data_IF_571636957014
#
_entry.id   IF_571636957014
#
_cell.length_a   1.000
_cell.length_b   1.000
_cell.length_c   1.000
_cell.angle_alpha   90.00
_cell.angle_beta   90.00
_cell.angle_gamma   90.00
#
_symmetry.space_group_name_H-M   'P 1'
#
loop_
_entity.id
_entity.type
_entity.pdbx_description
1 polymer ?
#
# COMPACT_ATOMS: atom_id res chain seq x y z
N UNK A 1 -63.65 58.17 39.96
CA UNK A 1 -62.41 58.00 39.23
C UNK A 1 -62.29 56.25 39.33
N UNK A 2 -62.31 55.61 38.52
CA UNK A 2 -61.83 53.81 39.18
C UNK A 2 -60.51 53.48 37.44
N UNK A 3 -59.51 53.23 37.97
CA UNK A 3 -58.29 52.76 37.31
C UNK A 3 -58.13 51.34 37.21
N UNK A 4 -59.20 50.95 35.88
CA UNK A 4 -58.88 49.53 35.30
C UNK A 4 -57.08 49.40 35.56
N UNK A 5 -56.51 48.56 36.04
CA UNK A 5 -55.02 48.00 36.09
C UNK A 5 -55.58 46.33 34.93
N UNK A 6 -55.36 46.86 33.90
CA UNK A 6 -54.91 45.50 33.16
C UNK A 6 -53.61 44.86 33.05
N UNK A 7 -54.19 43.16 33.95
CA UNK A 7 -52.52 42.65 34.08
C UNK A 7 -51.79 41.98 32.40
N UNK A 8 -50.93 42.50 32.51
CA UNK A 8 -50.15 41.89 31.02
C UNK A 8 -49.74 40.39 31.76
N UNK A 9 -49.97 38.89 30.81
CA UNK A 9 -49.63 37.62 31.18
C UNK A 9 -47.96 37.79 31.00
N UNK A 10 -46.99 36.61 31.28
CA UNK A 10 -45.90 36.74 31.13
C UNK A 10 -45.64 35.62 29.74
N UNK A 11 -44.97 36.17 29.00
CA UNK A 11 -44.79 34.91 28.02
C UNK A 11 -43.81 34.29 27.98
N UNK A 12 -44.50 33.01 27.79
CA UNK A 12 -43.72 32.23 28.27
C UNK A 12 -42.81 31.57 27.43
N UNK A 13 -41.65 31.78 27.76
CA UNK A 13 -40.37 31.20 26.70
C UNK A 13 -40.05 29.54 26.84
N UNK A 14 -40.78 28.65 26.70
CA UNK A 14 -40.44 27.40 26.35
C UNK A 14 -39.16 27.32 25.63
N UNK A 15 -37.96 26.89 25.61
CA UNK A 15 -37.08 26.91 25.38
C UNK A 15 -37.39 25.37 23.88
N UNK A 16 -37.04 26.26 22.86
CA UNK A 16 -37.50 25.34 21.54
C UNK A 16 -36.18 24.68 21.59
N UNK A 17 -36.59 23.16 21.34
CA UNK A 17 -35.82 22.36 21.34
C UNK A 17 -35.03 21.98 20.25
N UNK A 18 -33.56 22.25 20.56
CA UNK A 18 -32.63 22.29 19.23
C UNK A 18 -33.02 20.71 18.77
N UNK A 19 -33.43 20.45 17.61
CA UNK A 19 -33.60 19.41 16.99
C UNK A 19 -32.27 19.34 16.37
N UNK A 20 -31.41 18.01 16.72
CA UNK A 20 -30.27 17.91 16.00
C UNK A 20 -30.22 17.10 15.30
N UNK A 21 -30.15 17.99 13.78
CA UNK A 21 -30.31 17.33 12.64
C UNK A 21 -29.09 16.72 12.34
N UNK A 22 -28.91 15.27 12.19
CA UNK A 22 -28.12 14.57 12.45
C UNK A 22 -27.80 14.54 10.85
N UNK A 23 -27.02 14.97 9.76
CA UNK A 23 -26.86 14.85 8.32
C UNK A 23 -26.69 13.56 8.33
N UNK A 24 -26.96 13.10 7.47
CA UNK A 24 -26.57 11.51 7.17
C UNK A 24 -25.71 11.82 6.23
N UNK A 25 -25.02 10.58 6.82
CA UNK A 25 -23.10 10.15 6.37
C UNK A 25 -23.27 9.92 4.96
N UNK A 26 -22.59 10.59 4.21
CA UNK A 26 -22.36 9.70 2.92
C UNK A 26 -21.47 8.31 2.56
N UNK A 27 -22.27 8.10 1.47
CA UNK A 27 -21.21 6.70 1.63
C UNK A 27 -19.53 6.52 1.73
N UNK A 28 -18.91 7.53 1.68
CA UNK A 28 -17.69 7.68 1.46
C UNK A 28 -17.51 7.74 3.11
N UNK A 29 -18.51 8.56 3.94
CA UNK A 29 -18.14 8.97 5.31
C UNK A 29 -18.27 7.84 6.25
N UNK A 30 -19.45 6.75 5.54
CA UNK A 30 -19.63 5.70 6.63
C UNK A 30 -18.60 4.72 5.96
N UNK A 31 -18.00 4.80 4.72
CA UNK A 31 -16.53 3.45 4.35
C UNK A 31 -15.35 3.99 5.30
N UNK A 32 -15.33 5.34 5.45
CA UNK A 32 -14.09 5.74 6.63
C UNK A 32 -14.50 5.51 7.84
N UNK A 33 -15.82 5.42 8.62
CA UNK A 33 -16.22 5.13 9.76
C UNK A 33 -16.12 3.58 9.82
N UNK A 34 -16.58 2.61 9.47
CA UNK A 34 -16.37 1.10 9.44
C UNK A 34 -14.88 0.69 9.15
N UNK A 35 -13.97 1.26 8.49
CA UNK A 35 -12.64 1.13 8.48
C UNK A 35 -11.87 1.54 9.80
N UNK A 36 -12.32 2.96 10.34
CA UNK A 36 -12.01 3.03 11.54
C UNK A 36 -12.14 2.00 13.02
N UNK A 37 -13.49 1.76 12.87
CA UNK A 37 -13.64 0.70 13.80
C UNK A 37 -12.93 -1.01 13.66
N UNK A 38 -13.08 -1.02 12.20
CA UNK A 38 -12.16 -2.34 12.10
C UNK A 38 -10.69 -2.34 12.08
N UNK A 39 -9.89 -1.07 11.71
CA UNK A 39 -8.65 -0.78 12.66
C UNK A 39 -8.70 -0.99 13.98
N UNK A 40 -9.70 -0.44 14.76
CA UNK A 40 -9.94 -0.21 16.36
C UNK A 40 -10.07 -1.81 16.71
N UNK A 41 -10.63 -2.80 15.93
CA UNK A 41 -10.84 -3.90 16.68
C UNK A 41 -9.40 -4.75 16.19
N UNK A 42 -8.46 -4.41 15.29
CA UNK A 42 -7.16 -5.43 14.98
C UNK A 42 -6.16 -4.64 16.02
N UNK A 43 -6.42 -4.01 16.58
CA UNK A 43 -5.61 -3.20 17.52
C UNK A 43 -5.62 -3.28 19.11
N UNK A 44 -7.11 -3.81 19.12
CA UNK A 44 -7.85 -4.45 20.30
C UNK A 44 -6.88 -6.21 20.41
N UNK A 45 -7.39 -6.41 19.38
CA UNK A 45 -6.60 -7.86 19.14
C UNK A 45 -4.97 -8.13 19.30
N UNK A 46 -4.40 -7.23 19.04
CA UNK A 46 -3.03 -7.30 19.33
C UNK A 46 -3.20 -7.01 20.88
N UNK A 47 -3.37 -5.40 21.57
CA UNK A 47 -3.36 -5.35 22.68
C UNK A 47 -3.35 -6.73 23.88
N UNK A 48 -4.96 -7.27 23.33
CA UNK A 48 -5.04 -8.47 23.77
C UNK A 48 -4.68 -9.67 24.00
N UNK A 49 -4.04 -9.69 23.15
CA UNK A 49 -3.08 -10.89 22.82
C UNK A 49 -4.10 -12.26 22.14
N UNK A 50 -5.07 -11.78 21.16
CA UNK A 50 -6.09 -12.27 20.87
C UNK A 50 -5.13 -13.71 19.73
N UNK A 51 -5.51 -15.20 20.08
CA UNK A 51 -4.94 -16.17 19.65
C UNK A 51 -4.66 -16.15 18.25
N UNK A 52 -6.15 -15.97 17.58
CA UNK A 52 -6.17 -15.41 16.09
C UNK A 52 -5.22 -14.51 15.31
N UNK A 53 -4.68 -13.65 16.13
CA UNK A 53 -3.72 -12.56 15.63
C UNK A 53 -2.47 -12.42 16.02
N UNK A 54 -1.83 -13.60 15.66
CA UNK A 54 -0.66 -13.63 16.57
C UNK A 54 0.15 -12.43 15.79
N UNK A 55 1.61 -11.49 16.21
CA UNK A 55 2.65 -11.48 15.89
C UNK A 55 3.84 -12.02 15.49
N UNK A 56 4.66 -12.16 14.18
CA UNK A 56 6.33 -12.23 14.29
C UNK A 56 6.69 -11.88 15.44
N UNK A 57 8.07 -12.47 15.76
CA UNK A 57 8.80 -12.03 16.51
C UNK A 57 10.17 -11.93 16.09
N UNK A 58 10.27 -10.57 15.60
CA UNK A 58 11.82 -9.86 15.14
C UNK A 58 11.90 -9.10 16.05
N UNK A 59 13.67 -8.94 15.87
CA UNK A 59 14.24 -8.35 16.81
C UNK A 59 14.31 -7.04 16.82
N UNK A 60 14.84 -6.06 17.53
CA UNK A 60 14.48 -5.14 17.66
C UNK A 60 15.38 -4.00 16.85
N UNK A 61 16.62 -4.60 16.78
CA UNK A 61 17.46 -4.40 15.50
C UNK A 61 17.35 -3.99 14.31
N UNK A 62 16.33 -5.28 13.78
CA UNK A 62 15.72 -5.27 13.41
C UNK A 62 14.78 -4.38 12.64
N UNK A 63 13.48 -3.78 13.35
CA UNK A 63 12.65 -2.90 13.48
C UNK A 63 13.10 -1.72 12.86
N UNK A 64 12.52 -0.97 12.17
CA UNK A 64 12.87 0.18 12.02
C UNK A 64 11.84 1.67 13.09
N UNK A 65 10.42 0.87 13.06
CA UNK A 65 9.49 0.94 14.16
C UNK A 65 8.83 0.10 14.66
N UNK A 66 8.92 -0.09 16.45
CA UNK A 66 8.79 -0.73 16.98
C UNK A 66 7.33 -1.07 17.32
N UNK A 67 6.40 0.22 17.20
CA UNK A 67 4.81 0.40 17.23
C UNK A 67 4.15 -0.20 16.04
N UNK A 68 4.70 -0.75 14.63
CA UNK A 68 3.78 -0.94 13.34
C UNK A 68 4.11 -2.74 13.45
N UNK A 69 3.66 -2.85 13.46
CA UNK A 69 3.34 -4.75 13.90
C UNK A 69 2.99 -5.55 12.69
N UNK A 70 3.69 -6.60 12.54
CA UNK A 70 3.99 -7.74 11.55
C UNK A 70 3.14 -9.17 11.91
N UNK A 71 2.15 -9.06 11.30
CA UNK A 71 0.92 -10.24 11.31
C UNK A 71 1.70 -11.60 11.29
N UNK A 72 1.89 -12.66 11.97
CA UNK A 72 2.47 -13.72 11.83
C UNK A 72 2.16 -14.63 10.46
N UNK A 73 0.86 -14.17 10.23
CA UNK A 73 -0.14 -15.48 9.33
C UNK A 73 0.85 -15.05 7.98
N UNK A 74 1.10 -14.28 7.11
CA UNK A 74 1.65 -13.26 6.47
C UNK A 74 3.21 -12.95 6.59
N UNK A 75 3.69 -12.80 7.47
CA UNK A 75 5.19 -13.06 7.42
C UNK A 75 6.56 -12.98 6.50
N UNK A 76 7.11 -12.00 6.26
CA UNK A 76 8.04 -12.63 5.09
C UNK A 76 9.63 -13.20 6.24
N UNK A 77 10.05 -14.09 5.82
CA UNK A 77 11.32 -14.77 6.33
C UNK A 77 12.01 -14.48 5.27
N UNK A 78 13.97 -14.10 5.45
CA UNK A 78 14.70 -14.51 5.11
C UNK A 78 15.30 -15.63 4.85
N UNK A 79 16.19 -15.85 3.94
CA UNK A 79 16.86 -17.84 3.41
C UNK A 79 17.23 -18.07 5.09
N UNK A 80 17.57 -17.65 6.23
CA UNK A 80 18.33 -18.34 7.18
C UNK A 80 17.05 -18.36 8.25
N UNK A 81 15.80 -18.12 8.10
CA UNK A 81 14.64 -18.32 8.68
C UNK A 81 14.13 -17.30 9.79
N UNK A 82 15.08 -16.02 9.59
CA UNK A 82 14.58 -14.82 10.23
C UNK A 82 13.63 -14.04 9.82
N UNK A 83 12.73 -13.62 10.47
CA UNK A 83 11.65 -12.98 10.37
C UNK A 83 12.05 -11.05 10.19
N UNK A 84 11.52 -10.86 8.54
CA UNK A 84 11.86 -9.27 9.04
C UNK A 84 10.27 -8.80 8.97
N UNK A 85 10.19 -7.13 9.08
CA UNK A 85 9.01 -6.71 9.38
C UNK A 85 8.64 -6.43 8.52
N UNK A 86 7.97 -7.25 7.34
CA UNK A 86 7.35 -7.67 6.01
C UNK A 86 6.41 -8.55 6.32
N UNK A 87 5.24 -8.32 5.18
CA UNK A 87 4.54 -8.99 4.61
C UNK A 87 4.11 -8.94 3.86
N UNK A 88 3.38 -10.59 3.36
CA UNK A 88 2.72 -10.52 2.12
C UNK A 88 1.61 -10.40 1.86
N UNK A 89 1.27 -9.85 1.04
CA UNK A 89 -0.54 -9.24 1.26
C UNK A 89 -1.04 -9.87 0.03
N UNK A 90 -1.68 -10.60 0.17
CA UNK A 90 -3.12 -11.01 -1.03
C UNK A 90 -4.05 -10.03 -1.06
N UNK A 91 -3.24 -10.28 -2.69
CA UNK A 91 -5.09 -8.91 -2.97
C UNK A 91 -5.77 -9.78 -4.07
N UNK A 92 -6.43 -9.64 -4.90
CA UNK A 92 -7.52 -10.07 -6.20
C UNK A 92 -6.73 -10.38 -6.96
N UNK A 93 -5.81 -9.78 -7.32
CA UNK A 93 -4.46 -10.21 -8.19
C UNK A 93 -3.66 -11.72 -7.94
N UNK A 94 -3.81 -12.50 -8.77
CA UNK A 94 -3.05 -14.05 -8.37
C UNK A 94 -2.01 -14.33 -7.35
N UNK A 95 -0.98 -12.81 -7.03
CA UNK A 95 -0.14 -13.29 -6.44
C UNK A 95 0.51 -12.30 -5.51
N UNK A 96 -0.28 -10.86 -5.32
CA UNK A 96 -0.73 -9.76 -4.01
C UNK A 96 1.07 -9.24 -4.20
N UNK A 97 1.54 -8.74 -3.35
CA UNK A 97 2.48 -7.94 -2.96
C UNK A 97 2.95 -8.47 -1.76
N UNK A 98 4.52 -7.59 -1.45
CA UNK A 98 5.06 -7.72 -0.64
C UNK A 98 5.56 -6.55 -0.41
N UNK A 99 4.97 -5.95 1.42
CA UNK A 99 4.72 -4.62 1.80
C UNK A 99 6.29 -4.59 2.77
N UNK A 100 6.77 -3.67 3.30
CA UNK A 100 7.65 -3.58 4.54
C UNK A 100 8.21 -2.41 4.74
N UNK A 101 8.88 -2.75 6.34
CA UNK A 101 9.19 -1.19 6.61
C UNK A 101 10.90 -0.89 5.82
N UNK A 102 11.21 0.12 5.92
CA UNK A 102 12.55 0.18 5.62
C UNK A 102 13.41 -0.16 5.59
N UNK A 103 14.63 -1.01 5.31
CA UNK A 103 15.83 -1.73 6.74
C UNK A 103 16.18 -1.19 7.12
N UNK A 104 16.86 -1.85 8.40
CA UNK A 104 17.67 -1.12 9.27
C UNK A 104 18.91 -1.16 8.60
N UNK A 105 20.02 -0.79 9.18
CA UNK A 105 21.49 -1.07 8.73
C UNK A 105 21.99 -2.42 9.04
N UNK A 106 21.33 -3.25 10.12
CA UNK A 106 21.35 -4.63 10.79
C UNK A 106 20.79 -5.50 9.70
N UNK A 107 19.70 -4.90 9.32
CA UNK A 107 18.81 -5.81 8.44
C UNK A 107 19.47 -5.52 6.71
N UNK A 108 19.58 -5.02 6.05
CA UNK A 108 20.08 -4.72 4.79
C UNK A 108 20.56 -5.66 4.20
N UNK A 109 21.49 -6.62 4.88
CA UNK A 109 21.92 -8.29 4.26
C UNK A 109 20.73 -8.82 3.90
N UNK A 110 19.61 -9.46 5.55
CA UNK A 110 18.60 -10.49 5.36
C UNK A 110 17.45 -9.70 4.07
N UNK A 111 17.65 -8.23 3.85
CA UNK A 111 16.53 -8.19 2.78
C UNK A 111 17.25 -8.47 1.49
N UNK A 112 18.59 -8.04 1.03
CA UNK A 112 19.25 -8.20 -0.32
C UNK A 112 18.93 -9.62 0.02
N UNK A 113 18.98 -10.78 0.89
CA UNK A 113 19.21 -12.22 0.22
C UNK A 113 17.85 -12.62 0.49
N UNK A 114 16.51 -11.84 0.59
CA UNK A 114 15.43 -12.08 0.70
C UNK A 114 14.50 -11.54 -0.71
N UNK A 115 15.41 -10.36 -1.37
CA UNK A 115 15.06 -9.69 -2.42
C UNK A 115 15.49 -11.11 -3.62
N UNK A 116 16.31 -11.67 -3.63
CA UNK A 116 17.42 -12.51 -3.99
C UNK A 116 16.40 -14.23 -4.22
N UNK A 117 16.41 -14.34 -3.00
CA UNK A 117 15.43 -15.63 -3.03
C UNK A 117 14.14 -15.76 -3.17
N UNK A 118 13.41 -14.36 -3.37
CA UNK A 118 12.20 -14.93 -3.83
C UNK A 118 11.79 -14.10 -5.21
N UNK A 119 13.01 -13.73 -5.74
CA UNK A 119 12.78 -13.24 -7.03
C UNK A 119 12.30 -12.07 -7.45
N UNK A 120 12.24 -11.16 -6.67
CA UNK A 120 11.32 -9.67 -6.42
C UNK A 120 11.05 -9.32 -8.26
N UNK A 121 10.17 -8.72 -8.50
CA UNK A 121 10.01 -8.34 -9.46
C UNK A 121 10.28 -7.24 -9.93
N UNK A 122 9.88 -6.19 -9.00
CA UNK A 122 10.19 -4.74 -8.86
C UNK A 122 10.69 -4.49 -7.24
N UNK A 123 11.20 -3.50 -7.08
CA UNK A 123 11.54 -3.24 -5.39
C UNK A 123 11.11 -1.56 -5.71
N UNK A 124 10.27 -0.93 -4.98
CA UNK A 124 9.89 -0.33 -4.96
C UNK A 124 10.14 0.59 -3.35
N UNK A 125 10.81 1.91 -3.88
CA UNK A 125 11.16 2.79 -2.37
C UNK A 125 10.73 3.92 -2.77
N UNK A 126 9.65 4.51 -1.28
CA UNK A 126 9.21 5.65 -1.21
C UNK A 126 9.48 6.35 -0.39
N UNK A 127 10.56 6.75 -0.39
CA UNK A 127 11.48 7.90 0.42
C UNK A 127 11.78 9.07 -0.06
N UNK A 128 11.92 10.31 0.59
CA UNK A 128 12.87 11.61 0.09
C UNK A 128 14.18 11.11 0.18
N UNK A 129 14.71 11.90 -1.06
CA UNK A 129 16.56 11.70 -0.68
C UNK A 129 16.39 12.85 0.72
N UNK A 130 15.83 13.79 1.54
CA UNK A 130 16.16 14.46 2.53
C UNK A 130 15.74 13.72 3.92
N UNK A 131 15.17 12.87 4.07
CA UNK A 131 14.84 11.66 5.00
C UNK A 131 16.01 10.80 4.66
N UNK A 132 16.21 10.07 3.67
CA UNK A 132 17.27 9.13 3.81
C UNK A 132 18.73 9.92 3.52
N UNK A 133 18.84 11.19 3.66
CA UNK A 133 20.27 11.54 3.69
C UNK A 133 20.32 11.97 4.99
N UNK A 134 19.25 12.37 6.07
CA UNK A 134 19.55 12.98 7.37
C UNK A 134 20.10 12.27 8.08
N UNK A 135 21.51 13.38 8.51
CA UNK A 135 21.65 13.62 9.72
C UNK A 135 21.60 13.02 11.00
N UNK A 136 20.00 13.64 11.60
CA UNK A 136 19.77 13.59 12.53
C UNK A 136 18.91 12.48 12.76
N UNK A 137 18.75 11.31 12.10
CA UNK A 137 17.94 10.03 12.16
C UNK A 137 18.77 9.32 12.95
N UNK A 138 17.76 8.79 14.18
CA UNK A 138 18.66 8.05 15.42
C UNK A 138 18.26 5.99 15.13
N UNK A 139 17.78 6.05 13.51
CA UNK A 139 17.96 4.83 12.92
C UNK A 139 18.68 5.07 11.64
N UNK A 140 19.94 5.67 11.25
CA UNK A 140 20.09 6.26 9.61
C UNK A 140 19.15 5.05 8.34
N UNK A 141 18.67 5.66 7.30
CA UNK A 141 18.17 5.02 6.24
C UNK A 141 19.41 4.79 5.50
N UNK A 142 19.58 2.69 5.40
CA UNK A 142 21.13 2.66 4.80
C UNK A 142 20.49 2.84 2.99
N UNK A 143 20.97 3.32 2.36
CA UNK A 143 20.98 3.50 0.84
C UNK A 143 21.26 2.30 -0.05
N UNK A 144 20.58 0.84 0.20
CA UNK A 144 21.39 -0.39 -0.07
C UNK A 144 21.07 -0.25 -1.29
N UNK A 145 19.99 0.10 -1.63
CA UNK A 145 19.51 0.27 -3.62
C UNK A 145 20.72 1.17 -3.99
N UNK A 146 21.47 2.47 -3.74
CA UNK A 146 22.54 2.78 -4.69
C UNK A 146 23.82 2.20 -4.38
N UNK A 147 24.26 1.44 -3.55
CA UNK A 147 25.28 0.36 -3.26
C UNK A 147 26.20 0.59 -4.28
N UNK A 148 27.11 1.07 -4.75
CA UNK A 148 28.41 0.25 -6.05
C UNK A 148 28.60 -1.07 -6.25
N UNK A 149 28.42 -1.39 -4.89
CA UNK A 149 28.67 -2.67 -5.38
C UNK A 149 27.32 -3.94 -5.81
N UNK A 150 26.11 -3.35 -5.20
CA UNK A 150 25.29 -4.02 -5.95
C UNK A 150 24.39 -3.39 -7.15
N UNK A 151 24.64 -2.39 -7.62
CA UNK A 151 23.63 -1.16 -8.22
C UNK A 151 24.25 -0.80 -9.02
N UNK A 152 23.97 -0.59 -10.17
CA UNK A 152 24.52 -0.24 -11.26
C UNK A 152 23.28 1.14 -12.29
N UNK A 153 23.74 1.68 -12.23
CA UNK A 153 23.27 3.42 -12.72
C UNK A 153 23.71 3.37 -14.36
N UNK A 154 22.84 2.19 -14.99
CA UNK A 154 23.52 2.80 -16.47
C UNK A 154 22.15 2.20 -17.19
N UNK A 155 22.10 2.79 -18.03
CA UNK A 155 21.11 3.22 -19.48
C UNK A 155 20.57 1.69 -19.85
N UNK A 156 21.62 0.77 -20.23
CA UNK A 156 21.40 -0.64 -19.77
C UNK A 156 20.35 -1.51 -19.32
N UNK A 157 20.95 -0.96 -17.65
CA UNK A 157 20.13 -2.05 -16.69
C UNK A 157 18.96 -1.81 -16.34
N UNK A 158 17.94 -0.19 -17.12
CA UNK A 158 16.58 -0.14 -18.11
C UNK A 158 15.96 -0.59 -19.15
N UNK A 159 17.06 -1.38 -20.04
CA UNK A 159 17.17 -1.74 -21.48
C UNK A 159 15.75 -2.57 -21.52
N UNK A 160 15.44 -3.66 -20.69
CA UNK A 160 14.58 -4.19 -20.23
C UNK A 160 13.03 -3.64 -20.09
N UNK A 161 13.00 -2.23 -20.00
CA UNK A 161 11.83 -1.13 -19.93
C UNK A 161 12.01 0.02 -20.38
N UNK A 162 12.94 -0.34 -21.54
CA UNK A 162 12.80 1.16 -22.16
C UNK A 162 11.99 1.86 -23.16
N UNK A 163 11.06 1.06 -23.69
CA UNK A 163 9.51 1.07 -24.27
C UNK A 163 8.57 1.63 -23.15
N UNK A 164 8.99 1.85 -21.81
CA UNK A 164 7.98 1.88 -20.84
C UNK A 164 7.96 3.54 -20.13
N UNK A 165 6.99 4.54 -20.95
CA UNK A 165 6.71 5.76 -20.46
C UNK A 165 7.50 5.56 -19.12
N UNK A 166 8.20 6.71 -18.42
CA UNK A 166 8.34 7.37 -17.30
C UNK A 166 6.99 7.86 -16.94
N UNK A 167 6.70 8.04 -15.91
CA UNK A 167 5.35 8.74 -15.05
C UNK A 167 6.20 10.64 -15.20
N UNK A 168 4.88 11.33 -15.85
CA UNK A 168 5.51 12.68 -15.76
C UNK A 168 5.45 13.73 -14.88
N UNK A 169 4.58 13.16 -14.18
CA UNK A 169 4.45 14.32 -13.02
C UNK A 169 4.73 13.31 -11.61
N UNK A 170 5.20 12.26 -12.02
CA UNK A 170 5.83 11.45 -10.53
C UNK A 170 7.16 11.93 -10.85
N UNK A 171 8.12 12.25 -9.60
CA UNK A 171 9.58 12.27 -9.66
C UNK A 171 10.13 10.97 -8.75
N UNK A 172 10.68 9.91 -10.14
CA UNK A 172 11.15 9.02 -9.94
C UNK A 172 12.72 8.44 -10.23
N UNK A 173 13.83 7.78 -9.66
CA UNK A 173 14.63 7.36 -10.12
C UNK A 173 14.48 6.14 -10.69
N UNK A 174 15.17 5.51 -11.75
CA UNK A 174 15.07 4.03 -11.61
C UNK A 174 16.41 3.18 -11.74
N UNK A 175 16.85 2.11 -10.94
CA UNK A 175 17.85 1.50 -10.83
C UNK A 175 17.48 -0.06 -11.43
N UNK A 176 18.46 -0.72 -11.34
CA UNK A 176 18.66 -2.36 -11.25
C UNK A 176 19.80 -2.75 -10.38
N UNK A 177 19.32 -3.27 -8.87
CA UNK A 177 20.05 -4.08 -8.50
C UNK A 177 20.63 -5.41 -8.67
N UNK A 178 21.73 -5.92 -9.00
CA UNK A 178 22.37 -6.83 -9.56
C UNK A 178 22.56 -7.56 -7.97
N UNK A 179 21.65 -8.66 -7.53
CA UNK A 179 22.07 -9.65 -6.32
C UNK A 179 22.53 -10.97 -6.65
N UNK A 180 23.62 -11.43 -5.79
CA UNK A 180 24.46 -12.48 -6.46
C UNK A 180 22.49 -13.16 -5.89
N UNK A 181 22.47 -14.95 -6.91
CA UNK A 181 22.13 -15.97 -7.23
C UNK A 181 22.36 -17.18 -5.76
N UNK A 182 21.86 -16.70 -4.37
CA UNK A 182 22.28 -17.94 -3.38
C UNK A 182 22.02 -19.32 -3.44
N UNK A 183 21.10 -19.45 -4.34
CA UNK A 183 20.74 -20.95 -4.96
C UNK A 183 22.03 -21.57 -5.87
N UNK A 184 22.87 -20.96 -6.52
CA UNK A 184 24.18 -20.91 -7.47
C UNK A 184 25.68 -21.52 -6.68
N UNK A 185 25.02 -22.85 -5.98
CA UNK A 185 26.16 -23.38 -5.55
C UNK A 185 27.53 -23.30 -5.71
N UNK A 186 27.78 -23.60 -7.03
CA UNK A 186 28.74 -23.23 -7.58
C UNK A 186 29.09 -21.83 -8.55
N UNK A 187 28.75 -20.83 -7.84
CA UNK A 187 29.09 -19.38 -8.59
C UNK A 187 29.06 -19.27 -9.93
N UNK A 188 28.41 -20.19 -10.74
CA UNK A 188 28.14 -20.15 -12.10
C UNK A 188 27.12 -19.20 -12.64
N UNK A 189 26.12 -19.41 -11.83
CA UNK A 189 24.66 -18.61 -12.11
C UNK A 189 24.99 -16.57 -12.16
N UNK A 190 24.19 -16.46 -12.85
CA UNK A 190 24.13 -15.10 -13.62
C UNK A 190 23.09 -14.19 -12.76
N UNK A 191 23.90 -13.47 -11.58
CA UNK A 191 23.03 -12.24 -10.55
C UNK A 191 21.69 -12.28 -11.17
N UNK A 192 20.54 -12.24 -9.84
CA UNK A 192 19.52 -11.69 -9.71
C UNK A 192 19.41 -10.15 -10.40
N UNK A 193 18.93 -9.88 -11.15
CA UNK A 193 18.81 -8.22 -11.72
C UNK A 193 17.55 -8.00 -11.28
N UNK A 194 17.26 -7.08 -10.48
CA UNK A 194 15.84 -6.58 -9.81
C UNK A 194 15.94 -5.05 -10.44
N UNK A 195 14.76 -4.48 -10.72
CA UNK A 195 14.65 -3.22 -11.58
C UNK A 195 13.70 -2.84 -9.75
N UNK A 196 14.56 -1.40 -9.62
CA UNK A 196 14.07 -0.72 -7.96
C UNK A 196 13.80 0.74 -9.05
N UNK A 197 12.63 1.50 -8.49
CA UNK A 197 11.53 2.13 -8.53
C UNK A 197 12.12 3.03 -7.43
N UNK A 198 12.64 4.00 -7.00
CA UNK A 198 12.60 4.93 -5.92
C UNK A 198 12.13 6.31 -6.56
N UNK A 199 10.84 6.83 -5.53
CA UNK A 199 10.34 7.78 -5.91
C UNK A 199 10.29 8.75 -4.53
N UNK A 200 11.46 9.40 -5.32
CA UNK A 200 12.15 10.15 -4.38
C UNK A 200 11.37 12.07 -4.11
N UNK A 201 9.91 12.49 -4.93
CA UNK A 201 9.27 13.04 -4.29
C UNK A 201 7.36 12.86 -4.01
N UNK A 202 7.86 12.13 -3.03
CA UNK A 202 6.41 12.11 -2.27
C UNK A 202 6.27 12.52 -1.00
N UNK A 203 5.97 13.49 -0.30
CA UNK A 203 6.75 14.01 1.11
C UNK A 203 5.75 13.03 2.22
N UNK A 204 6.70 12.85 3.22
CA UNK A 204 5.74 12.15 4.20
C UNK A 204 4.59 12.44 4.99
N UNK A 205 3.35 11.98 5.10
CA UNK A 205 2.22 12.28 5.96
C UNK A 205 1.17 12.85 4.47
N UNK A 206 2.01 13.42 3.49
CA UNK A 206 1.31 13.70 2.00
C UNK A 206 0.96 12.66 1.02
N UNK A 207 -0.26 12.69 0.17
CA UNK A 207 -0.23 12.32 -0.95
C UNK A 207 -0.32 12.68 -2.63
N UNK A 208 -0.01 12.18 -3.27
CA UNK A 208 -0.17 12.26 -4.45
C UNK A 208 -1.06 12.76 -5.33
N UNK A 209 -1.03 13.61 -6.08
CA UNK A 209 -2.81 13.57 -6.57
C UNK A 209 -3.45 12.20 -7.24
N UNK A 210 -4.30 12.44 -7.59
CA UNK A 210 -5.08 10.92 -8.02
C UNK A 210 -4.25 10.31 -9.27
N UNK A 211 -4.24 11.54 -10.15
CA UNK A 211 -3.62 11.61 -11.56
C UNK A 211 -2.46 10.96 -11.37
N UNK A 212 -1.59 11.44 -10.83
CA UNK A 212 0.01 11.27 -10.11
C UNK A 212 -0.05 9.74 -9.78
N UNK A 213 -0.75 9.42 -8.60
CA UNK A 213 -1.08 8.11 -7.64
C UNK A 213 -1.37 6.93 -9.20
N UNK A 214 -2.42 7.17 -9.79
CA UNK A 214 -2.84 6.29 -10.71
C UNK A 214 -1.69 5.92 -11.76
N UNK A 215 -0.59 7.09 -12.38
CA UNK A 215 0.67 7.16 -13.07
C UNK A 215 1.52 5.90 -13.01
N UNK A 216 1.90 6.58 -11.00
CA UNK A 216 2.76 5.35 -10.42
C UNK A 216 2.30 4.04 -10.52
N UNK A 217 0.94 3.76 -10.14
CA UNK A 217 0.48 2.49 -10.03
C UNK A 217 0.20 1.68 -11.62
N UNK A 218 0.15 2.42 -12.52
CA UNK A 218 0.44 1.98 -13.72
C UNK A 218 1.62 1.61 -13.87
N UNK A 219 2.41 2.31 -14.12
CA UNK A 219 4.00 2.44 -13.96
C UNK A 219 4.75 1.09 -13.47
N UNK A 220 4.15 0.92 -12.37
CA UNK A 220 4.98 -0.16 -11.39
C UNK A 220 4.02 -1.59 -11.64
N UNK A 221 2.93 -1.55 -12.26
CA UNK A 221 1.86 -2.90 -12.59
C UNK A 221 2.95 -3.34 -14.19
N UNK A 222 2.96 -2.44 -15.09
CA UNK A 222 3.66 -2.29 -15.78
C UNK A 222 4.84 -3.44 -16.00
N UNK A 223 5.74 -2.84 -14.98
CA UNK A 223 7.22 -3.65 -14.63
C UNK A 223 7.03 -5.05 -14.16
N UNK A 224 6.33 -4.87 -13.23
CA UNK A 224 5.78 -6.41 -12.49
C UNK A 224 5.58 -7.10 -13.35
N UNK A 225 4.08 -6.96 -14.64
CA UNK A 225 4.03 -8.18 -15.62
C UNK A 225 4.84 -8.18 -16.47
N UNK A 226 6.02 -7.49 -17.04
CA UNK A 226 7.18 -7.80 -18.17
C UNK A 226 7.69 -8.47 -17.32
N UNK A 227 8.30 -8.06 -15.90
CA UNK A 227 9.37 -9.05 -15.08
C UNK A 227 8.91 -10.06 -14.41
N UNK A 228 8.07 -10.22 -14.67
CA UNK A 228 6.78 -11.47 -14.34
C UNK A 228 7.02 -12.60 -15.38
N UNK A 229 6.65 -12.24 -16.57
CA UNK A 229 6.30 -12.65 -17.80
C UNK A 229 8.08 -13.02 -18.41
N UNK A 230 8.98 -12.37 -18.06
CA UNK A 230 10.45 -12.69 -18.30
C UNK A 230 10.61 -14.22 -17.29
N UNK A 231 10.09 -13.85 -15.89
CA UNK A 231 10.62 -15.28 -15.47
C UNK A 231 9.34 -16.76 -15.87
N UNK A 232 8.54 -16.54 -16.17
CA UNK A 232 7.29 -17.64 -16.74
C UNK A 232 7.86 -17.67 -18.03
N UNK A 233 8.84 -17.36 -19.32
CA UNK A 233 9.35 -17.68 -20.42
C UNK A 233 10.41 -18.48 -20.09
N UNK A 234 10.98 -17.58 -19.05
CA UNK A 234 12.36 -18.18 -18.64
C UNK A 234 12.52 -19.19 -18.03
N UNK A 235 10.91 -19.93 -17.75
CA UNK A 235 11.07 -21.46 -16.89
C UNK A 235 11.65 -21.08 -15.63
N UNK A 236 11.34 -19.90 -14.32
CA UNK A 236 11.89 -19.90 -13.46
C UNK A 236 10.65 -20.47 -12.64
N UNK A 237 11.49 -21.44 -11.50
CA UNK A 237 10.47 -22.02 -10.80
C UNK A 237 9.73 -20.86 -9.56
N UNK A 238 10.36 -19.26 -9.17
CA UNK A 238 9.54 -18.50 -9.01
C UNK A 238 8.08 -18.34 -9.72
N UNK A 239 8.00 -18.16 -10.94
CA UNK A 239 6.56 -17.92 -11.27
C UNK A 239 6.10 -19.05 -11.16
N UNK A 240 4.67 -19.02 -10.00
CA UNK A 240 3.64 -19.59 -9.72
C UNK A 240 4.42 -20.00 -8.53
N UNK A 241 5.43 -19.83 -7.85
CA UNK A 241 5.06 -19.93 -6.56
C UNK A 241 5.02 -18.83 -5.61
N UNK A 242 4.01 -19.29 -4.49
CA UNK A 242 3.46 -18.34 -3.19
C UNK A 242 4.97 -17.64 -2.77
N UNK A 243 4.58 -16.04 -2.61
CA UNK A 243 5.31 -15.25 -2.09
C UNK A 243 6.83 -14.91 -3.02
N UNK A 244 7.03 -15.08 -4.21
CA UNK A 244 7.77 -15.19 -5.29
C UNK A 244 7.39 -14.68 -6.59
N UNK A 245 8.20 -14.10 -7.22
CA UNK A 245 7.95 -13.08 -8.19
C UNK A 245 7.03 -11.87 -7.98
N UNK A 246 7.19 -11.33 -6.46
CA UNK A 246 5.90 -10.36 -6.50
C UNK A 246 6.79 -8.96 -6.43
N UNK A 247 6.45 -7.63 -6.82
CA UNK A 247 6.37 -6.27 -6.24
C UNK A 247 6.80 -6.67 -4.05
N UNK A 248 7.94 -5.60 -4.23
CA UNK A 248 8.48 -5.65 -2.92
C UNK A 248 8.76 -4.05 -3.04
N UNK A 249 7.74 -3.28 -1.94
CA UNK A 249 7.34 -1.85 -1.70
C UNK A 249 7.10 -1.65 -0.56
N UNK A 250 8.17 -0.64 -0.10
CA UNK A 250 8.27 0.16 1.19
C UNK A 250 8.20 1.48 0.89
N UNK A 251 7.73 2.18 2.33
CA UNK A 251 8.25 3.48 2.47
C UNK A 251 9.22 3.56 3.82
N UNK A 252 8.71 4.29 4.40
CA UNK A 252 10.09 4.33 5.90
C UNK A 252 9.14 3.32 6.94
N UNK A 253 7.98 2.87 7.36
CA UNK A 253 7.27 1.83 8.27
C UNK A 253 6.32 0.96 7.34
N UNK A 254 5.88 1.46 5.75
CA UNK A 254 5.53 0.42 5.20
C UNK A 254 4.15 0.30 5.30
N UNK A 255 3.42 1.22 5.87
CA UNK A 255 2.27 1.25 6.28
C UNK A 255 1.51 2.14 5.42
N UNK A 256 1.45 3.99 5.71
CA UNK A 256 1.16 4.79 4.80
C UNK A 256 1.24 5.25 3.27
N UNK A 257 1.82 5.47 2.96
CA UNK A 257 2.22 5.26 1.26
C UNK A 257 2.54 4.30 0.96
N UNK A 258 3.44 2.86 1.35
CA UNK A 258 2.80 2.12 0.62
C UNK A 258 1.52 1.45 0.84
N UNK A 259 0.60 1.71 2.07
CA UNK A 259 -0.20 1.22 1.58
C UNK A 259 -1.51 2.05 0.57
N UNK A 260 -1.07 3.29 0.38
CA UNK A 260 -1.93 3.78 -0.41
C UNK A 260 -1.66 3.29 -1.92
N UNK A 261 -0.05 3.50 -2.69
CA UNK A 261 0.24 2.37 -3.68
C UNK A 261 0.07 1.33 -3.87
N UNK A 262 -0.23 0.79 -2.89
CA UNK A 262 -0.58 -0.97 -2.81
C UNK A 262 -1.82 -1.11 -3.30
N UNK A 263 -2.69 0.04 -2.65
CA UNK A 263 -4.28 -0.07 -2.89
C UNK A 263 -4.41 0.29 -4.42
N UNK A 264 -3.83 1.55 -5.02
CA UNK A 264 -4.00 2.21 -6.22
C UNK A 264 -3.72 0.97 -7.21
N UNK A 265 -2.66 0.37 -6.73
CA UNK A 265 -2.68 -0.77 -7.85
C UNK A 265 -3.15 -1.89 -8.39
N UNK A 266 -4.04 -2.22 -6.69
CA UNK A 266 -5.10 -3.30 -7.78
C UNK A 266 -6.15 -2.52 -8.01
N UNK A 267 -6.94 -1.46 -7.60
CA UNK A 267 -7.98 -0.41 -7.93
C UNK A 267 -7.70 -0.04 -9.75
N UNK A 268 -6.80 0.16 -10.18
CA UNK A 268 -6.48 0.42 -11.70
C UNK A 268 -6.66 -1.12 -11.90
N UNK A 269 -6.10 -2.19 -11.65
CA UNK A 269 -6.04 -3.80 -12.17
C UNK A 269 -7.15 -3.80 -13.46
N UNK A 270 -7.37 -4.61 -14.27
CA UNK A 270 -8.30 -4.51 -14.91
C UNK A 270 -9.05 -5.73 -14.61
N UNK A 271 -8.54 -6.62 -14.42
CA UNK A 271 -8.72 -8.20 -13.52
C UNK A 271 -9.36 -8.14 -12.06
N UNK A 272 -8.88 -7.47 -11.58
CA UNK A 272 -9.43 -7.00 -10.23
C UNK A 272 -10.95 -6.48 -9.84
N UNK A 273 -11.54 -7.35 -9.53
CA UNK A 273 -13.20 -7.31 -9.41
C UNK A 273 -13.70 -6.57 -8.00
N UNK A 274 -12.28 -6.40 -7.42
CA UNK A 274 -12.50 -5.76 -5.30
C UNK A 274 -13.41 -4.66 -5.40
N UNK A 275 -13.71 -4.62 -4.35
CA UNK A 275 -14.02 -3.51 -3.71
C UNK A 275 -12.82 -2.49 -2.48
N UNK A 276 -13.03 -1.54 -2.47
CA UNK A 276 -12.08 -0.42 -1.90
C UNK A 276 -12.03 -1.11 -0.62
N UNK A 277 -13.46 -0.94 0.05
CA UNK A 277 -13.37 -1.71 1.58
C UNK A 277 -12.63 -2.79 1.28
N UNK A 278 -12.88 -4.19 1.27
CA UNK A 278 -12.31 -5.41 0.87
C UNK A 278 -10.66 -5.24 0.58
N UNK A 279 -10.05 -4.58 -0.32
CA UNK A 279 -8.99 -4.29 -0.33
C UNK A 279 -8.13 -3.59 1.04
N UNK A 280 -8.95 -2.85 1.47
CA UNK A 280 -7.95 -2.08 2.98
C UNK A 280 -8.39 -2.95 3.82
N UNK A 281 -9.31 -3.38 4.34
CA UNK A 281 -9.73 -4.97 5.65
C UNK A 281 -8.28 -5.86 4.64
N UNK A 282 -8.07 -6.68 3.85
CA UNK A 282 -7.37 -7.73 3.49
C UNK A 282 -5.88 -6.67 3.93
N UNK A 283 -5.00 -5.78 3.42
CA UNK A 283 -4.02 -5.18 3.54
C UNK A 283 -3.95 -5.06 5.01
N UNK A 284 -5.44 -4.52 5.92
CA UNK A 284 -4.79 -4.47 7.45
C UNK A 284 -4.97 -5.63 8.30
N UNK A 285 -5.10 -6.69 7.80
CA UNK A 285 -5.34 -7.91 8.66
C UNK A 285 -4.08 -8.31 8.52
N UNK A 286 -3.33 -8.36 6.90
CA UNK A 286 -2.50 -9.15 6.51
C UNK A 286 -1.53 -8.10 6.84
N UNK A 287 -1.33 -6.82 6.52
CA UNK A 287 0.14 -6.24 7.03
C UNK A 287 -0.05 -5.59 8.19
N UNK A 288 -1.34 -5.46 8.84
CA UNK A 288 -1.47 -4.55 10.87
C UNK A 288 -2.10 -3.76 10.25
N UNK A 289 -2.81 -2.98 11.04
CA UNK A 289 -4.36 -2.44 11.63
C UNK A 289 -3.76 -0.80 10.62
N UNK A 290 -2.27 -0.45 10.67
CA UNK A 290 -1.99 1.14 10.24
C UNK A 290 -1.95 1.12 8.41
N UNK A 291 -2.19 0.06 7.31
CA UNK A 291 -2.28 0.20 5.97
C UNK A 291 -3.24 1.11 5.57
N UNK A 292 -2.40 1.97 5.11
CA UNK A 292 -3.63 3.53 4.19
C UNK A 292 -3.66 4.20 5.91
N UNK A 293 -3.01 5.01 6.64
CA UNK A 293 -2.97 5.96 7.73
C UNK A 293 -3.45 6.84 7.58
N UNK A 294 -3.28 7.65 6.77
CA UNK A 294 -3.73 9.25 6.69
C UNK A 294 -5.22 9.40 5.79
N UNK A 295 -6.39 10.24 6.27
CA UNK A 295 -7.52 10.60 5.60
C UNK A 295 -6.88 10.85 4.13
N UNK A 296 -6.04 12.09 4.30
CA UNK A 296 -6.06 12.49 2.37
C UNK A 296 -5.78 10.86 1.54
N UNK A 297 -4.73 10.18 1.80
CA UNK A 297 -4.42 8.78 1.33
C UNK A 297 -5.77 8.14 1.28
N UNK A 298 -6.76 7.84 1.99
CA UNK A 298 -8.30 7.10 1.96
C UNK A 298 -9.01 8.15 0.82
N UNK A 299 -9.15 9.47 0.84
CA UNK A 299 -9.80 10.40 0.15
C UNK A 299 -9.45 9.82 -1.52
N UNK A 300 -8.30 10.05 -1.68
CA UNK A 300 -7.60 9.85 -2.76
C UNK A 300 -8.16 8.26 -3.35
N UNK A 301 -7.85 7.52 -2.89
CA UNK A 301 -8.67 5.72 -3.49
C UNK A 301 -9.65 5.88 -3.71
N UNK A 302 -10.76 6.37 -2.44
CA UNK A 302 -11.89 6.84 -2.66
C UNK A 302 -12.01 7.07 -4.31
N UNK A 303 -11.64 8.46 -4.30
CA UNK A 303 -11.67 8.62 -6.36
C UNK A 303 -11.66 8.47 -7.13
N UNK A 304 -10.13 7.75 -6.80
CA UNK A 304 -9.74 6.57 -7.53
C UNK A 304 -11.02 5.52 -8.01
N UNK A 305 -10.91 4.90 -6.67
CA UNK A 305 -12.00 3.71 -7.18
C UNK A 305 -13.63 4.19 -7.86
N UNK A 306 -14.02 5.33 -7.29
CA UNK A 306 -14.89 6.38 -8.69
C UNK A 306 -14.71 6.43 -9.66
N UNK A 307 -13.34 6.61 -10.08
CA UNK A 307 -12.69 6.75 -11.50
C UNK A 307 -12.97 5.52 -12.27
N UNK A 308 -11.88 4.22 -11.86
CA UNK A 308 -12.20 3.28 -12.04
C UNK A 308 -13.80 2.45 -12.10
N UNK A 309 -14.45 3.01 -11.63
CA UNK A 309 -16.04 2.12 -11.84
C UNK A 309 -15.83 1.15 -10.44
N UNK A 310 -14.92 0.95 -9.74
CA UNK A 310 -14.67 -0.18 -8.35
C UNK A 310 -15.78 0.07 -7.15
N UNK A 311 -16.15 -0.83 -7.00
CA UNK A 311 -17.48 -0.76 -6.05
C UNK A 311 -16.22 0.01 -5.12
N UNK A 312 -17.16 0.96 -3.44
CA UNK A 312 -16.36 1.52 -2.61
C UNK A 312 -16.70 -0.02 -1.26
N UNK A 313 -18.05 -0.84 -1.42
CA UNK A 313 -18.19 -1.80 -0.42
C UNK A 313 -18.36 -3.30 -1.56
N UNK A 314 -17.89 -4.29 -0.47
CA UNK A 314 -18.26 -5.25 -0.46
C UNK A 314 -20.01 -5.94 -0.96
N UNK A 315 -19.99 -6.90 -1.41
CA UNK A 315 -21.58 -6.78 -1.96
C UNK A 315 -22.42 -7.36 -0.58
N UNK A 316 -21.76 -7.73 0.26
CA UNK A 316 -22.44 -8.49 1.74
C UNK A 316 -22.99 -7.57 2.69
N UNK A 317 -21.68 -6.10 2.37
CA UNK A 317 -21.47 -5.24 3.45
C UNK A 317 -22.31 -3.86 3.06
N UNK A 318 -22.83 -3.47 2.11
CA UNK A 318 -23.20 -2.47 1.94
C UNK A 318 -24.17 -2.16 2.70
N UNK A 319 -24.54 -0.67 2.90
CA UNK A 319 -25.50 0.09 3.86
C UNK A 319 -26.75 -0.74 3.56
N UNK A 320 -27.92 -0.80 4.37
CA UNK A 320 -29.00 -0.89 3.53
C UNK A 320 -29.68 -0.09 2.84
N UNK A 321 -30.06 0.36 1.88
CA UNK A 321 -30.75 1.34 0.87
C UNK A 321 -30.12 2.12 0.17
N UNK A 322 -28.96 1.81 -0.52
CA UNK A 322 -28.28 1.86 -1.67
C UNK A 322 -27.96 1.37 -2.86
N UNK A 323 -28.68 2.47 -3.49
CA UNK A 323 -28.70 1.33 -5.51
C UNK A 323 -27.02 1.51 -5.88
N UNK A 324 -26.72 0.55 -6.39
CA UNK A 324 -25.55 0.41 -7.43
C UNK A 324 -25.80 1.60 -8.55
N UNK A 325 -24.70 2.72 -8.61
CA UNK A 325 -24.84 3.47 -10.16
C UNK A 325 -24.67 2.20 -11.06
N UNK A 326 -25.95 2.01 -12.24
CA UNK A 326 -26.22 1.09 -12.99
C UNK A 326 -24.04 1.39 -14.07
N UNK A 327 -24.07 0.77 -14.04
CA UNK A 327 -22.94 0.44 -15.36
C UNK A 327 -23.90 0.25 -16.90
N UNK A 328 -24.36 1.06 -17.46
CA UNK A 328 -24.95 1.00 -18.41
C UNK A 328 -24.36 2.31 -19.24
N UNK A 329 -23.56 1.91 -20.00
CA UNK A 329 -22.64 2.99 -21.47
C UNK A 329 -21.59 2.07 -21.91
N UNK A 330 -22.08 1.12 -22.88
CA UNK A 330 -21.59 0.79 -23.84
C UNK A 330 -21.23 1.66 -25.13
N UNK A 331 -19.86 2.30 -24.92
CA UNK A 331 -20.14 2.85 -26.05
C UNK A 331 -19.28 1.70 -27.35
N UNK A 332 -20.27 1.40 -28.05
CA UNK A 332 -20.16 1.09 -29.91
C UNK A 332 -19.91 2.29 -30.28
N UNK A 333 -18.48 2.48 -30.48
CA UNK A 333 -17.94 3.04 -31.77
C UNK A 333 -17.81 1.74 -32.62
N UNK A 334 -18.90 2.41 -33.68
CA UNK A 334 -18.66 1.44 -35.22
C UNK A 334 -18.17 2.27 -36.23
N UNK A 335 -16.88 1.69 -36.02
CA UNK A 335 -15.98 2.01 -37.63
C UNK A 335 -16.82 1.78 -38.83
N UNK A 336 -17.16 3.06 -39.37
CA UNK A 336 -16.96 3.31 -40.90
C UNK A 336 -15.61 3.94 -41.43
#
# INVERSE_FOLDING_TARGET
MHRNKIRLAPLDFTPVTQVETTVPLTESDKLKEMLKEHQAELKNKIKQQYPDYKLANIDEKYKRHGDIHTPLGTAITAPDGTYLPANHIKLGTPKGVIRSQFPTEDAVHLYRDTLAEKRITVLVIIGEDRILNSPFERKPYPIYFKDPQYSYNDAESLAEFKDVPLPTDVSIECFKLKLPNQQDINHTGKPIGIPVIHVNQWPDHESLSVEKLEELARYVNTIHSKKYSLYEQGGSRAAGTDQKALPFIHCSAGAGRTGQLIAAMELIDPDSTRSLESIIKDMREQGGPYMVQAEDQMNKLITLAQKHGKPLWAKDEQPQGVPQASTSAQYTARFI
#
